data_IF_596127818116
#
_entry.id   IF_596127818116
#
_cell.length_a   1.000
_cell.length_b   1.000
_cell.length_c   1.000
_cell.angle_alpha   90.00
_cell.angle_beta   90.00
_cell.angle_gamma   90.00
#
_symmetry.space_group_name_H-M   'P 1'
#
loop_
_entity.id
_entity.type
_entity.pdbx_description
1 polymer ?
#
# COMPACT_ATOMS: atom_id res chain seq x y z
N UNK A 1 3.84 -8.28 11.33
CA UNK A 1 4.64 -7.94 10.32
C UNK A 1 4.55 -9.03 9.06
N UNK A 2 4.38 -9.25 8.04
CA UNK A 2 4.40 -10.27 7.21
C UNK A 2 5.26 -9.73 5.41
N UNK A 3 5.21 -8.52 5.76
CA UNK A 3 5.59 -8.11 4.20
C UNK A 3 6.47 -6.86 4.65
N UNK A 4 7.88 -6.75 4.08
CA UNK A 4 8.22 -5.36 4.33
C UNK A 4 8.05 -4.13 3.25
N UNK A 5 7.81 -3.09 3.06
CA UNK A 5 7.41 -1.82 2.55
C UNK A 5 8.64 -0.73 2.47
N UNK A 6 9.15 -0.84 1.38
CA UNK A 6 9.99 0.31 0.91
C UNK A 6 9.94 1.53 0.19
N UNK A 7 9.84 2.56 -0.29
CA UNK A 7 10.08 3.47 -1.53
C UNK A 7 10.97 3.73 -1.83
N UNK A 8 12.38 3.12 -2.88
CA UNK A 8 13.24 3.51 -3.11
C UNK A 8 13.06 4.39 -4.42
N UNK A 9 12.02 4.55 -5.19
CA UNK A 9 11.74 5.76 -5.85
C UNK A 9 10.03 6.62 -4.87
N UNK A 10 10.20 8.23 -5.28
CA UNK A 10 9.21 8.93 -3.97
C UNK A 10 8.39 9.78 -5.36
N UNK A 11 7.09 9.81 -5.51
CA UNK A 11 6.42 10.39 -6.32
C UNK A 11 6.10 11.71 -5.56
N UNK A 12 6.84 12.39 -5.84
CA UNK A 12 6.85 13.68 -5.24
C UNK A 12 6.25 15.13 -5.81
N UNK A 13 5.20 15.80 -5.29
CA UNK A 13 4.68 16.97 -6.27
C UNK A 13 5.75 18.04 -6.59
N UNK A 14 6.56 18.59 -5.13
CA UNK A 14 7.57 19.14 -5.80
C UNK A 14 8.74 18.33 -6.66
N UNK A 15 9.60 18.74 -7.02
CA UNK A 15 10.97 18.48 -7.66
C UNK A 15 11.61 18.34 -6.48
N UNK A 16 11.72 19.40 -5.87
CA UNK A 16 12.67 19.99 -4.68
C UNK A 16 12.86 18.92 -3.62
N UNK A 17 11.64 18.14 -3.33
CA UNK A 17 11.46 17.08 -2.23
C UNK A 17 12.24 15.64 -2.65
N UNK A 18 12.48 14.90 -1.35
CA UNK A 18 13.27 14.01 -1.51
C UNK A 18 12.81 12.65 -2.23
N UNK A 19 13.57 12.65 -3.60
CA UNK A 19 12.74 11.32 -4.29
C UNK A 19 13.34 10.43 -4.34
N UNK A 20 13.68 9.56 -3.00
CA UNK A 20 14.34 8.56 -3.06
C UNK A 20 15.52 8.24 -3.30
N UNK A 21 16.18 7.24 -2.90
CA UNK A 21 17.35 6.55 -2.98
C UNK A 21 17.61 6.12 -4.60
N UNK A 22 17.10 6.11 -5.42
CA UNK A 22 16.47 5.07 -6.77
C UNK A 22 17.09 3.64 -6.52
N UNK A 23 18.31 3.11 -7.30
CA UNK A 23 18.21 1.37 -7.00
C UNK A 23 19.04 1.27 -5.92
N UNK A 24 20.24 1.64 -5.87
CA UNK A 24 20.91 1.84 -4.58
C UNK A 24 20.18 1.75 -3.63
N UNK A 25 19.11 2.13 -3.36
CA UNK A 25 18.58 2.28 -2.44
C UNK A 25 17.10 0.81 -2.30
N UNK A 26 17.17 -0.12 -3.67
CA UNK A 26 16.38 -0.99 -3.48
C UNK A 26 17.05 -1.98 -3.54
N UNK A 27 18.37 -2.04 -3.36
CA UNK A 27 19.71 -2.92 -3.26
C UNK A 27 19.82 -3.04 -1.44
N UNK A 28 20.32 -2.08 -0.69
CA UNK A 28 19.86 -1.91 0.29
C UNK A 28 18.80 -2.54 1.14
N UNK A 29 17.58 -2.24 0.41
CA UNK A 29 16.12 -2.51 0.77
C UNK A 29 16.00 -4.21 1.20
N UNK A 30 16.65 -4.87 -0.59
CA UNK A 30 16.69 -5.87 -0.59
C UNK A 30 17.41 -7.18 0.67
N UNK A 31 18.98 -6.33 0.86
CA UNK A 31 19.83 -7.20 1.93
C UNK A 31 18.68 -6.84 2.89
N UNK A 32 18.20 -5.37 3.69
CA UNK A 32 17.93 -5.58 4.84
C UNK A 32 16.64 -6.54 5.53
N UNK A 33 15.82 -7.24 4.14
CA UNK A 33 14.67 -7.73 3.97
C UNK A 33 15.15 -9.12 3.70
N UNK A 34 16.45 -9.63 3.32
CA UNK A 34 16.69 -10.73 3.28
C UNK A 34 17.42 -11.51 4.28
N UNK A 35 18.11 -10.24 5.00
CA UNK A 35 18.13 -10.32 6.85
C UNK A 35 17.17 -10.77 7.60
N UNK A 36 16.36 -10.02 7.29
CA UNK A 36 14.97 -10.39 8.11
C UNK A 36 14.11 -11.38 7.73
N UNK A 37 14.27 -12.37 6.19
CA UNK A 37 13.35 -13.56 6.45
C UNK A 37 11.89 -12.75 6.06
N UNK A 38 12.04 -11.40 5.14
CA UNK A 38 10.97 -11.07 4.60
C UNK A 38 10.77 -10.53 2.92
N UNK A 39 9.52 -10.84 2.47
CA UNK A 39 9.02 -10.40 1.41
C UNK A 39 9.27 -8.97 1.12
N UNK A 40 9.72 -8.55 -0.18
CA UNK A 40 9.40 -6.65 -0.06
C UNK A 40 8.28 -6.74 -1.33
N UNK A 41 8.02 -5.14 -0.99
CA UNK A 41 7.21 -4.26 -1.79
C UNK A 41 7.43 -3.20 -1.78
N UNK A 42 7.69 -2.49 -3.30
CA UNK A 42 8.18 -1.39 -3.26
C UNK A 42 7.44 -0.56 -4.58
N UNK A 43 7.05 0.75 -4.73
CA UNK A 43 6.62 1.58 -5.84
C UNK A 43 7.36 1.24 -7.31
N UNK A 44 6.46 0.93 -8.37
CA UNK A 44 7.09 1.05 -9.17
C UNK A 44 6.25 2.45 -10.35
N UNK A 45 7.39 3.27 -10.77
CA UNK A 45 7.03 4.65 -11.06
C UNK A 45 6.85 4.18 -12.63
N UNK A 46 7.76 3.53 -13.09
CA UNK A 46 8.23 3.75 -14.39
C UNK A 46 8.46 2.44 -15.15
N UNK A 47 7.74 2.16 -16.39
CA UNK A 47 8.19 0.27 -16.67
C UNK A 47 9.38 0.56 -17.40
N UNK A 48 10.59 1.15 -17.27
CA UNK A 48 11.98 1.31 -17.33
C UNK A 48 12.56 0.79 -16.53
N UNK A 49 12.18 0.87 -15.22
CA UNK A 49 12.72 0.16 -13.79
C UNK A 49 12.35 -1.20 -14.04
N UNK A 50 11.28 -2.13 -14.45
CA UNK A 50 11.09 -3.38 -14.55
C UNK A 50 12.05 -4.20 -14.31
N UNK A 51 13.07 -4.18 -15.31
CA UNK A 51 14.00 -5.37 -15.26
C UNK A 51 15.10 -5.48 -14.31
N UNK A 52 15.13 -4.17 -13.57
CA UNK A 52 15.70 -3.68 -12.28
C UNK A 52 14.70 -4.64 -11.03
N UNK A 53 13.62 -4.45 -11.03
CA UNK A 53 12.84 -4.98 -10.09
C UNK A 53 12.80 -6.24 -10.04
N UNK A 54 12.81 -6.65 -11.36
CA UNK A 54 12.82 -8.52 -11.58
C UNK A 54 14.09 -9.00 -11.23
N UNK A 55 15.04 -8.30 -11.43
CA UNK A 55 16.39 -8.56 -11.25
C UNK A 55 17.05 -8.40 -9.55
N UNK A 56 16.71 -7.37 -8.67
CA UNK A 56 16.37 -7.04 -7.41
C UNK A 56 15.36 -8.16 -6.66
N UNK A 57 14.77 -9.15 -7.08
CA UNK A 57 13.81 -9.89 -7.03
C UNK A 57 12.66 -9.35 -5.69
N UNK A 58 12.38 -8.31 -6.83
CA UNK A 58 10.65 -7.51 -5.97
C UNK A 58 9.76 -8.28 -5.87
N UNK A 59 9.46 -9.27 -4.66
CA UNK A 59 8.42 -10.21 -4.28
C UNK A 59 6.92 -9.18 -4.56
N UNK A 60 6.90 -8.01 -4.55
CA UNK A 60 5.20 -7.07 -5.07
C UNK A 60 5.79 -6.02 -5.57
N UNK A 61 4.95 -5.69 -6.59
CA UNK A 61 4.68 -4.33 -7.27
C UNK A 61 4.16 -3.53 -6.72
N UNK A 62 4.32 -2.43 -6.07
CA UNK A 62 3.27 -1.48 -5.80
C UNK A 62 2.91 -0.43 -6.55
N UNK A 63 1.50 -0.57 -7.58
CA UNK A 63 1.54 0.89 -8.24
C UNK A 63 0.38 1.68 -7.42
N UNK A 64 1.48 2.77 -7.56
CA UNK A 64 0.83 4.05 -6.83
C UNK A 64 -0.07 5.02 -7.28
N UNK A 65 -1.25 5.50 -6.35
CA UNK A 65 -2.01 6.42 -6.32
C UNK A 65 -2.20 7.04 -7.79
N UNK A 66 -1.11 7.82 -7.92
CA UNK A 66 -1.12 8.68 -9.31
C UNK A 66 -0.55 8.03 -10.41
N UNK A 67 -0.51 6.62 -10.52
CA UNK A 67 -0.09 5.81 -11.42
C UNK A 67 -1.05 4.75 -11.83
N UNK A 68 -2.41 4.89 -11.28
CA UNK A 68 -3.40 3.78 -11.38
C UNK A 68 -3.81 3.81 -12.55
N UNK A 69 -3.54 5.39 -13.13
CA UNK A 69 -4.33 5.08 -14.61
C UNK A 69 -3.46 5.62 -15.58
N UNK A 70 -2.40 4.75 -15.15
CA UNK A 70 -1.14 4.43 -16.25
C UNK A 70 -1.32 3.11 -17.15
N UNK A 71 -2.34 3.68 -18.04
CA UNK A 71 -2.26 2.16 -18.25
C UNK A 71 -1.58 1.27 -19.20
N UNK A 72 -0.45 2.23 -19.38
CA UNK A 72 0.29 0.82 -20.14
C UNK A 72 1.33 0.48 -18.96
N UNK A 73 1.39 1.36 -18.22
CA UNK A 73 1.91 -0.01 -16.82
C UNK A 73 1.33 -0.70 -16.15
N UNK A 74 0.27 -0.47 -16.31
CA UNK A 74 -0.68 -1.46 -15.90
C UNK A 74 -0.90 -2.90 -17.26
N UNK A 75 -0.61 -2.73 -18.08
CA UNK A 75 -0.32 -3.55 -19.09
C UNK A 75 1.14 -4.24 -18.82
N UNK A 76 2.18 -3.39 -18.88
CA UNK A 76 3.51 -4.49 -18.44
C UNK A 76 3.26 -5.18 -16.99
N UNK A 77 3.06 -4.42 -15.93
CA UNK A 77 3.09 -5.63 -14.93
C UNK A 77 1.80 -6.92 -14.86
N UNK A 78 0.72 -6.24 -16.17
CA UNK A 78 -0.09 -7.21 -16.16
C UNK A 78 0.76 -8.73 -16.84
N UNK A 79 1.66 -8.86 -17.29
CA UNK A 79 2.43 -9.61 -18.32
C UNK A 79 3.31 -10.98 -17.29
N UNK A 80 3.61 -9.40 -16.42
CA UNK A 80 4.38 -10.63 -15.03
C UNK A 80 3.95 -11.59 -13.90
N UNK A 81 4.40 -12.56 -13.32
CA UNK A 81 3.93 -13.57 -12.23
C UNK A 81 3.78 -12.42 -10.99
N UNK A 82 4.14 -11.77 -10.90
CA UNK A 82 4.29 -10.93 -9.64
C UNK A 82 3.20 -10.41 -8.82
N UNK A 83 2.74 -10.53 -7.83
CA UNK A 83 1.99 -9.97 -7.40
C UNK A 83 1.94 -8.26 -7.65
N UNK A 84 0.55 -7.58 -7.50
CA UNK A 84 0.80 -6.65 -7.52
C UNK A 84 -0.20 -5.70 -6.48
N UNK A 85 0.15 -5.03 -5.89
CA UNK A 85 -0.87 -4.04 -5.32
C UNK A 85 -0.99 -2.87 -5.72
N UNK A 86 -2.47 -2.82 -5.99
CA UNK A 86 -3.12 -1.91 -6.97
C UNK A 86 -3.44 -0.80 -5.78
N UNK A 87 -3.03 0.63 -5.91
CA UNK A 87 -3.84 1.91 -4.65
C UNK A 87 -4.37 3.02 -5.44
N UNK A 88 -5.94 2.95 -4.65
CA UNK A 88 -6.87 3.59 -5.44
C UNK A 88 -6.16 5.12 -5.64
N UNK A 89 -7.06 5.89 -7.07
CA UNK A 89 -6.44 6.99 -7.21
C UNK A 89 -7.48 8.00 -6.21
N UNK A 90 -6.79 9.08 -5.96
CA UNK A 90 -7.41 9.95 -4.97
C UNK A 90 -8.50 10.96 -5.21
N UNK A 91 -9.25 10.48 -6.26
CA UNK A 91 -10.43 11.38 -6.97
C UNK A 91 -11.03 9.57 -7.87
N UNK A 92 -10.49 8.33 -7.69
CA UNK A 92 -11.28 7.22 -8.62
C UNK A 92 -12.15 6.88 -8.25
N UNK A 93 -13.24 6.99 -8.79
CA UNK A 93 -14.71 5.87 -8.38
C UNK A 93 -14.03 4.87 -8.57
N UNK A 94 -14.91 3.63 -7.66
CA UNK A 94 -14.76 2.04 -7.88
C UNK A 94 -14.69 2.06 -9.10
N UNK A 95 -15.73 2.27 -10.06
CA UNK A 95 -15.79 1.67 -10.97
C UNK A 95 -14.46 1.71 -12.06
N UNK A 96 -13.69 2.97 -11.79
CA UNK A 96 -12.34 2.89 -12.75
C UNK A 96 -11.31 2.30 -12.18
N UNK A 97 -11.46 1.80 -10.41
CA UNK A 97 -10.68 1.29 -9.44
C UNK A 97 -10.72 -0.10 -10.54
N UNK A 98 -11.76 -0.51 -10.33
CA UNK A 98 -11.64 -2.41 -10.82
C UNK A 98 -11.08 -2.51 -12.38
N UNK A 99 -11.68 -1.26 -13.09
CA UNK A 99 -11.41 -1.45 -14.41
C UNK A 99 -9.85 -1.16 -14.71
N UNK A 100 -9.19 -0.67 -13.82
CA UNK A 100 -7.27 -0.72 -13.46
C UNK A 100 -7.36 -1.57 -13.15
N UNK A 101 -7.68 -2.34 -12.56
CA UNK A 101 -7.40 -4.02 -11.94
C UNK A 101 -7.47 -5.02 -13.38
N UNK A 102 -8.97 -4.34 -14.22
CA UNK A 102 -8.61 -5.17 -15.16
C UNK A 102 -7.72 -5.41 -16.31
N UNK A 103 -6.80 -3.94 -16.22
CA UNK A 103 -5.96 -4.16 -17.46
C UNK A 103 -4.60 -4.93 -16.97
N UNK A 104 -4.59 -5.13 -15.76
CA UNK A 104 -3.31 -5.95 -14.94
C UNK A 104 -3.83 -7.54 -15.09
N UNK A 105 -5.02 -7.89 -15.42
CA UNK A 105 -5.69 -9.19 -15.01
C UNK A 105 -5.47 -9.48 -16.72
N UNK A 106 -6.00 -8.69 -17.67
CA UNK A 106 -6.34 -8.74 -18.87
C UNK A 106 -4.81 -9.32 -19.83
N UNK A 107 -3.67 -9.22 -18.63
CA UNK A 107 -2.27 -9.20 -19.42
C UNK A 107 -1.85 -10.97 -19.16
N UNK A 108 -3.05 -11.40 -18.01
CA UNK A 108 -2.65 -13.06 -17.41
C UNK A 108 -2.18 -12.68 -16.06
N UNK A 109 -2.19 -11.54 -15.39
CA UNK A 109 -2.30 -11.46 -13.86
C UNK A 109 -2.91 -11.36 -13.10
N UNK A 110 -3.40 -12.15 -12.25
CA UNK A 110 -4.64 -12.59 -11.65
C UNK A 110 -4.18 -12.41 -10.22
N UNK A 111 -2.53 -11.89 -9.48
CA UNK A 111 -2.63 -11.86 -8.08
C UNK A 111 -2.47 -10.08 -7.39
N UNK A 112 -3.66 -9.47 -7.99
CA UNK A 112 -3.91 -8.17 -7.46
C UNK A 112 -4.32 -8.22 -6.28
N UNK A 113 -3.56 -6.96 -5.09
CA UNK A 113 -4.24 -6.84 -4.17
C UNK A 113 -4.87 -5.56 -4.43
N UNK A 114 -6.23 -4.78 -4.03
CA UNK A 114 -6.73 -3.71 -3.87
C UNK A 114 -6.20 -2.73 -2.77
N UNK A 115 -5.77 -1.86 -2.56
CA UNK A 115 -5.30 -0.82 -1.22
C UNK A 115 -6.08 0.32 -1.40
N UNK A 116 -7.07 0.67 -1.06
CA UNK A 116 -8.36 1.70 -0.51
C UNK A 116 -6.63 2.75 0.54
N UNK A 117 -6.73 4.10 0.02
CA UNK A 117 -5.50 4.93 0.99
C UNK A 117 -6.05 6.55 0.96
N UNK A 118 -7.12 6.49 1.16
CA UNK A 118 -8.43 7.77 1.44
C UNK A 118 -8.40 8.13 -0.51
N UNK A 119 -9.64 9.19 -0.54
CA UNK A 119 -10.05 9.99 -1.21
C UNK A 119 -9.67 11.54 -0.62
N UNK A 120 -9.24 12.37 -1.66
CA UNK A 120 -9.59 13.78 -1.51
C UNK A 120 -11.05 13.97 -1.80
N UNK A 121 -11.03 15.63 -0.95
CA UNK A 121 -12.68 15.41 -0.64
C UNK A 121 -12.77 16.76 -0.20
N UNK A 122 -13.16 17.76 0.10
CA UNK A 122 -13.26 19.52 0.26
C UNK A 122 -12.21 19.62 1.97
N UNK A 123 -12.62 18.69 2.71
CA UNK A 123 -11.70 18.98 3.89
C UNK A 123 -10.26 19.27 3.68
N UNK A 124 -9.85 19.34 5.00
CA UNK A 124 -8.50 19.84 4.69
C UNK A 124 -7.69 19.77 5.86
N UNK A 125 -8.29 19.44 7.16
CA UNK A 125 -7.83 19.14 8.49
C UNK A 125 -6.99 17.89 8.38
N UNK A 126 -7.26 16.70 7.58
CA UNK A 126 -6.37 15.56 7.46
C UNK A 126 -6.48 15.93 5.88
N UNK A 127 -5.22 14.63 5.27
CA UNK A 127 -4.75 14.75 4.13
C UNK A 127 -5.91 14.39 3.19
N UNK A 128 -6.15 13.08 3.53
CA UNK A 128 -7.28 12.30 2.81
C UNK A 128 -8.60 11.62 3.48
N UNK A 129 -9.70 11.75 3.17
CA UNK A 129 -10.88 10.60 3.98
C UNK A 129 -10.37 8.84 3.30
N UNK A 130 -10.11 8.38 4.43
CA UNK A 130 -10.02 6.80 4.19
C UNK A 130 -11.56 5.94 4.25
N UNK A 131 -11.82 5.97 2.75
CA UNK A 131 -13.41 5.48 2.13
C UNK A 131 -14.00 3.87 2.80
N UNK A 132 -14.25 3.60 4.11
CA UNK A 132 -13.99 2.59 4.84
C UNK A 132 -15.11 1.78 3.70
N UNK A 133 -16.37 2.05 3.27
CA UNK A 133 -16.92 1.94 2.69
C UNK A 133 -16.82 1.31 1.22
N UNK A 134 -16.04 1.63 0.66
CA UNK A 134 -15.03 0.66 -0.32
C UNK A 134 -14.89 -0.32 -0.75
N UNK A 135 -14.78 -1.16 1.29
CA UNK A 135 -14.13 -2.26 1.46
C UNK A 135 -15.27 -3.69 1.26
N UNK A 136 -16.66 -3.13 1.51
CA UNK A 136 -17.52 -4.08 1.46
C UNK A 136 -17.80 -4.10 0.00
N UNK A 137 -17.84 -2.55 -0.60
CA UNK A 137 -18.56 -3.39 -2.64
C UNK A 137 -17.58 -3.97 -2.91
N UNK A 138 -15.95 -3.68 -3.06
CA UNK A 138 -15.22 -4.45 -3.52
C UNK A 138 -15.20 -6.48 -3.17
N UNK A 139 -15.33 -6.33 -1.94
CA UNK A 139 -15.50 -7.84 -1.30
C UNK A 139 -16.84 -8.56 -2.13
N UNK A 140 -17.61 -7.24 -2.38
CA UNK A 140 -19.42 -8.29 -3.20
C UNK A 140 -18.36 -8.15 -4.70
N UNK A 141 -18.46 -7.46 -5.20
CA UNK A 141 -17.98 -7.13 -6.75
C UNK A 141 -16.86 -8.13 -7.44
N UNK A 142 -16.11 -8.38 -6.11
CA UNK A 142 -14.82 -8.90 -6.33
C UNK A 142 -14.02 -10.21 -6.10
N UNK A 143 -13.30 -11.47 -6.15
CA UNK A 143 -12.59 -12.26 -5.12
C UNK A 143 -11.35 -11.86 -4.44
N UNK A 144 -11.02 -10.88 -5.12
CA UNK A 144 -9.62 -10.23 -4.57
C UNK A 144 -9.25 -9.65 -3.42
N UNK A 145 -8.39 -9.59 -2.86
CA UNK A 145 -7.55 -9.26 -1.67
C UNK A 145 -7.73 -7.55 -1.50
N UNK A 146 -8.45 -6.86 -0.09
CA UNK A 146 -8.85 -5.57 -0.33
C UNK A 146 -7.63 -5.65 1.15
N UNK A 147 -6.94 -4.58 0.99
CA UNK A 147 -6.18 -3.96 2.53
C UNK A 147 -6.32 -2.33 2.23
N UNK A 148 -6.16 -2.00 2.94
CA UNK A 148 -6.14 -0.50 3.71
C UNK A 148 -4.64 0.47 3.85
N UNK A 149 -4.86 1.58 3.93
CA UNK A 149 -3.27 2.37 4.08
C UNK A 149 -3.67 3.78 5.12
N UNK A 150 -3.93 3.43 6.06
CA UNK A 150 -4.44 4.67 7.08
C UNK A 150 -3.39 5.70 7.25
N UNK A 151 -2.41 5.04 7.17
CA UNK A 151 -1.40 6.42 6.96
C UNK A 151 -1.46 7.26 6.17
N UNK A 152 -1.45 7.10 4.97
CA UNK A 152 -1.68 7.96 3.49
C UNK A 152 -2.96 8.11 3.40
N UNK A 153 -4.22 7.89 4.39
CA UNK A 153 -5.10 8.85 4.49
C UNK A 153 -5.53 9.34 5.01
N UNK A 154 -5.34 9.46 6.41
CA UNK A 154 -5.39 10.57 7.53
C UNK A 154 -4.07 11.15 7.34
N UNK A 155 -3.18 11.16 6.76
CA UNK A 155 -1.91 11.21 7.02
C UNK A 155 -0.96 12.21 8.38
N UNK A 156 -1.99 11.73 9.24
CA UNK A 156 -1.22 11.76 10.70
C UNK A 156 -0.87 10.50 11.67
N UNK A 157 -0.21 10.51 12.64
CA UNK A 157 -0.24 8.72 13.10
C UNK A 157 -0.54 8.79 14.12
N UNK A 158 -1.22 9.62 14.93
CA UNK A 158 -2.17 9.16 15.94
C UNK A 158 -3.87 9.56 14.90
N UNK A 159 -4.32 9.05 14.20
CA UNK A 159 -5.68 8.79 13.24
C UNK A 159 -5.18 7.03 13.05
N UNK A 160 -3.96 6.79 12.75
CA UNK A 160 -3.72 5.13 12.27
C UNK A 160 -4.38 4.26 12.60
N UNK A 161 -4.70 4.31 14.48
CA UNK A 161 -4.84 3.33 14.83
C UNK A 161 -6.65 3.39 14.82
N UNK A 162 -7.33 4.16 15.03
CA UNK A 162 -8.59 4.65 14.62
C UNK A 162 -9.02 4.48 13.07
N UNK A 163 -8.62 4.23 12.05
CA UNK A 163 -8.48 4.17 10.71
C UNK A 163 -8.56 2.72 10.38
N UNK A 164 -7.27 1.83 11.37
CA UNK A 164 -7.28 0.88 10.97
C UNK A 164 -8.58 -0.12 11.51
N UNK A 165 -8.69 0.30 12.69
CA UNK A 165 -9.78 -0.55 13.43
C UNK A 165 -10.59 -0.53 12.61
N UNK A 166 -11.18 0.72 11.73
CA UNK A 166 -11.95 1.31 11.12
C UNK A 166 -12.21 -0.01 10.23
N UNK A 167 -11.14 0.09 9.51
CA UNK A 167 -11.22 -0.94 8.26
C UNK A 167 -10.83 -2.24 8.28
N UNK A 168 -10.84 -3.00 9.56
CA UNK A 168 -10.34 -4.13 9.48
C UNK A 168 -11.55 -4.49 10.13
N UNK A 169 -12.77 -3.93 10.62
CA UNK A 169 -14.12 -4.26 11.01
C UNK A 169 -14.94 -3.76 9.99
N UNK A 170 -14.81 -3.25 9.10
CA UNK A 170 -15.68 -3.30 7.67
C UNK A 170 -15.12 -4.33 6.99
N UNK A 171 -13.87 -5.06 7.39
CA UNK A 171 -13.24 -6.48 6.16
C UNK A 171 -12.74 -6.23 5.28
N UNK A 172 -11.63 -5.54 5.47
CA UNK A 172 -10.00 -4.90 5.16
C UNK A 172 -9.31 -6.83 5.33
N UNK A 173 -8.59 -6.83 4.31
CA UNK A 173 -7.85 -8.50 4.58
C UNK A 173 -6.27 -8.06 4.96
N UNK A 174 -6.37 -7.16 5.29
CA UNK A 174 -4.68 -6.51 5.49
C UNK A 174 -4.31 -5.06 5.94
N UNK A 175 -3.68 -4.69 6.41
CA UNK A 175 -3.02 -3.02 6.28
C UNK A 175 -1.62 -2.82 5.73
N UNK A 176 -1.55 -1.54 5.24
CA UNK A 176 -0.43 -1.08 4.91
C UNK A 176 -0.05 0.39 6.03
N UNK A 177 1.15 0.20 6.66
CA UNK A 177 1.08 0.91 7.38
C UNK A 177 2.72 1.44 7.82
N UNK A 178 3.09 3.16 7.60
CA UNK A 178 4.04 3.92 7.89
C UNK A 178 4.46 3.62 9.75
N UNK A 179 5.90 2.94 9.54
CA UNK A 179 6.55 2.74 10.76
C UNK A 179 8.18 3.45 10.95
N UNK A 180 7.94 3.86 11.44
CA UNK A 180 9.59 4.16 11.98
C UNK A 180 10.12 4.31 13.48
N UNK A 181 11.63 3.66 13.69
CA UNK A 181 11.58 3.95 14.94
C UNK A 181 11.97 5.04 15.70
N UNK A 182 12.05 6.33 15.24
CA UNK A 182 12.26 7.56 15.67
C UNK A 182 11.42 8.34 14.26
N UNK A 183 9.77 8.50 14.62
CA UNK A 183 9.43 8.69 13.53
C UNK A 183 9.82 11.08 12.95
N UNK A 184 10.54 11.34 14.18
CA UNK A 184 11.14 12.44 13.93
C UNK A 184 12.25 12.87 12.74
N UNK A 185 13.07 11.80 12.82
CA UNK A 185 13.91 11.85 11.97
C UNK A 185 13.83 11.00 10.67
N UNK A 186 12.65 10.25 10.08
CA UNK A 186 11.97 10.18 9.56
C UNK A 186 12.37 11.12 7.91
N UNK A 187 12.99 10.58 7.06
CA UNK A 187 12.89 11.74 5.39
C UNK A 187 12.14 12.01 4.83
N UNK A 188 11.09 10.94 5.12
CA UNK A 188 9.69 11.10 4.34
C UNK A 188 8.29 11.01 5.71
N UNK A 189 7.30 11.05 5.43
CA UNK A 189 6.21 10.75 5.80
C UNK A 189 6.49 11.04 7.71
N UNK A 190 7.01 11.49 7.59
CA UNK A 190 6.98 11.78 9.63
C UNK A 190 5.82 11.59 10.25
N UNK A 191 5.10 12.71 9.54
CA UNK A 191 4.11 13.08 10.32
C UNK A 191 2.55 11.80 10.58
N UNK A 192 2.86 10.55 10.29
CA UNK A 192 1.92 9.84 9.77
C UNK A 192 3.14 8.13 10.30
N UNK A 193 3.87 8.71 10.27
CA UNK A 193 4.67 7.44 11.29
C UNK A 193 4.06 6.95 12.17
N UNK A 194 4.20 5.58 13.08
CA UNK A 194 3.85 5.36 13.90
C UNK A 194 5.08 4.28 14.45
N UNK A 195 5.42 4.60 15.82
CA UNK A 195 6.54 3.51 16.30
C UNK A 195 6.13 1.90 16.28
N UNK A 196 7.71 0.88 16.52
CA UNK A 196 7.37 -0.21 16.20
C UNK A 196 6.65 -0.56 18.02
N UNK A 197 6.35 0.27 19.29
CA UNK A 197 5.75 0.03 20.44
C UNK A 197 4.04 0.21 19.85
N UNK A 198 3.83 1.35 19.08
CA UNK A 198 2.46 1.61 18.71
C UNK A 198 2.06 0.33 17.72
N UNK A 199 2.57 0.14 17.03
CA UNK A 199 2.11 -1.41 15.87
C UNK A 199 2.07 -2.57 16.08
N UNK A 200 3.09 -2.67 17.16
CA UNK A 200 2.47 -3.94 18.28
C UNK A 200 1.24 -3.47 19.31
N UNK A 201 1.48 -2.51 19.39
CA UNK A 201 -0.28 -2.63 20.53
C UNK A 201 -1.42 -2.46 19.68
N UNK A 202 -1.54 -1.67 18.22
CA UNK A 202 -2.14 -2.25 17.48
C UNK A 202 -2.65 -3.58 16.65
N UNK A 203 -2.01 -4.42 16.54
CA UNK A 203 -1.98 -5.49 16.61
C UNK A 203 -2.61 -6.35 16.91
N UNK A 204 -2.56 -6.39 18.01
CA UNK A 204 -3.40 -6.92 19.65
C UNK A 204 -4.62 -6.63 19.44
N UNK A 205 -4.68 -5.13 19.29
CA UNK A 205 -6.27 -4.89 18.71
C UNK A 205 -6.75 -5.56 17.59
N UNK A 206 -6.33 -5.38 16.43
CA UNK A 206 -7.24 -5.97 15.48
C UNK A 206 -6.80 -7.42 15.48
N UNK A 207 -6.23 -7.93 16.23
CA UNK A 207 -6.50 -8.75 16.39
C UNK A 207 -7.94 -9.37 16.76
N UNK A 208 -7.91 -9.12 17.67
CA UNK A 208 -9.18 -9.29 18.81
C UNK A 208 -10.54 -8.91 17.71
N UNK A 209 -10.33 -7.52 17.10
CA UNK A 209 -11.53 -7.13 16.26
C UNK A 209 -11.12 -8.20 15.11
N UNK A 210 -10.50 -9.09 14.45
CA UNK A 210 -10.29 -9.96 13.47
C UNK A 210 -11.40 -10.99 13.91
N UNK A 211 -11.17 -11.58 15.34
CA UNK A 211 -11.59 -12.43 15.93
C UNK A 211 -12.99 -12.74 15.97
N UNK A 212 -13.65 -11.10 16.33
CA UNK A 212 -14.95 -11.26 16.58
C UNK A 212 -15.84 -11.36 15.11
N UNK A 213 -14.89 -11.04 14.37
CA UNK A 213 -15.47 -11.11 12.50
C UNK A 213 -15.39 -12.65 12.18
N UNK A 214 -14.57 -13.89 12.92
CA UNK A 214 -14.31 -15.00 12.47
C UNK A 214 -13.50 -15.23 12.15
N UNK A 215 -12.54 -13.90 11.91
CA UNK A 215 -10.91 -14.36 10.77
C UNK A 215 -9.71 -14.23 11.60
N UNK A 216 -8.49 -14.89 11.44
CA UNK A 216 -7.13 -15.12 11.90
C UNK A 216 -6.22 -14.36 11.08
N UNK A 217 -5.75 -13.28 12.13
CA UNK A 217 -4.69 -12.88 11.28
C UNK A 217 -3.09 -13.61 11.53
N UNK A 218 -3.08 -14.40 12.35
CA UNK A 218 -1.79 -15.02 12.79
C UNK A 218 -1.55 -15.92 11.50
N UNK A 219 -2.52 -16.27 10.40
CA UNK A 219 -2.68 -16.86 9.71
C UNK A 219 -2.57 -15.94 8.32
#
# INVERSE_FOLDING_TARGET
VKIMRGGAFKPRTSPYSFQGTGFEGLEMFREAADNAGLPIVTELLDVRHLDKFLEQKVDVIQIGTRSMQNFELLREVGRLKVPVILKRGMSATISEWLMAAEYIASGGNHNIIFCERGIRTFETYYRNVLDVTAIPVLKKETHLPVIIDPSHAGGKAWMVAALSRAGIAAGADGLLVEMHPTPSEAWCDADQAITPTELQKLMKELSAIANILGRDISK
#
